data_IF_455375979407
#
_entry.id   IF_455375979407
#
_cell.length_a   1.000
_cell.length_b   1.000
_cell.length_c   1.000
_cell.angle_alpha   90.00
_cell.angle_beta   90.00
_cell.angle_gamma   90.00
#
_symmetry.space_group_name_H-M   'P 1'
#
loop_
_entity.id
_entity.type
_entity.pdbx_description
1 polymer ?
2 polymer ?
3 non-polymer ?
4 non-polymer ?
5 water ?
#
loop_
_entity_poly.entity_id
_entity_poly.type
_entity_poly.pdbx_seq_one_letter_code
_entity_poly.pdbx_strand_id
1 'polyribonucleotide' 'GGAUAUGAGGAGAGAUUUCAUCCAUUGCACUCCGGAUGAAACACCGAAGAAGUAAAUCUUUCAGGUAAAAAGGACUCAUAUUGGACGAACCUCUGGAGAGCUUAUCUAAGAGAUAACACCGAAGGAGCAAAGCUAAUUUUAGCCUAAACUCUCAGGUAAAAGGACGGAG' ?
#
# COMPACT_ATOMS: atom_id res chain seq x y z
N UNK B 6 3.38 14.11 -0.70
CA UNK B 6 2.65 13.41 -1.80
C UNK B 6 3.36 13.66 -3.15
N UNK B 7 4.61 13.17 -3.22
CA UNK B 7 5.45 13.32 -4.40
C UNK B 7 5.89 11.94 -4.91
N UNK B 8 5.65 11.63 -6.20
CA UNK B 8 5.84 10.31 -6.81
C UNK B 8 6.95 9.45 -6.19
N UNK B 9 6.65 8.18 -5.97
CA UNK B 9 7.54 7.26 -5.25
C UNK B 9 7.26 5.82 -5.66
N UNK B 10 8.18 4.92 -5.31
CA UNK B 10 7.98 3.49 -5.51
C UNK B 10 6.94 2.95 -4.54
N UNK B 11 7.13 3.23 -3.25
CA UNK B 11 6.18 2.79 -2.22
C UNK B 11 5.06 3.82 -2.08
N UNK B 12 3.84 3.35 -1.85
CA UNK B 12 2.69 4.23 -1.61
C UNK B 12 1.98 3.86 -0.30
N UNK B 13 1.41 4.88 0.36
CA UNK B 13 0.84 4.77 1.71
C UNK B 13 -0.67 4.67 1.66
N UNK B 14 -1.23 3.61 2.24
CA UNK B 14 -2.68 3.41 2.29
C UNK B 14 -3.16 3.43 3.72
N UNK B 15 -4.23 4.18 3.99
CA UNK B 15 -4.81 4.22 5.33
C UNK B 15 -6.33 4.38 5.27
N UNK B 16 -6.94 4.55 6.44
CA UNK B 16 -8.38 4.39 6.60
C UNK B 16 -8.81 3.11 5.92
N UNK B 17 -8.27 2.01 6.41
CA UNK B 17 -8.78 0.69 6.08
C UNK B 17 -9.09 -0.01 7.38
N UNK B 18 -10.00 -0.98 7.31
CA UNK B 18 -10.62 -1.54 8.51
C UNK B 18 -9.61 -2.04 9.54
N UNK B 19 -9.87 -1.71 10.80
CA UNK B 19 -8.91 -1.90 11.87
C UNK B 19 -9.21 -3.16 12.70
N UNK B 20 -9.76 -4.19 12.05
CA UNK B 20 -10.09 -5.47 12.71
C UNK B 20 -9.62 -6.70 11.91
N UNK B 21 -8.71 -6.51 10.97
CA UNK B 21 -8.27 -7.58 10.08
C UNK B 21 -6.93 -8.15 10.52
N UNK B 22 -6.72 -9.43 10.26
CA UNK B 22 -5.47 -10.10 10.60
C UNK B 22 -4.34 -9.61 9.68
N UNK B 23 -3.23 -9.17 10.26
CA UNK B 23 -2.10 -8.67 9.49
C UNK B 23 -1.73 -9.57 8.30
N UNK B 24 -2.06 -10.86 8.40
CA UNK B 24 -1.72 -11.83 7.37
C UNK B 24 -2.85 -11.74 6.35
N UNK B 25 -4.09 -11.91 6.80
CA UNK B 25 -5.23 -11.92 5.89
C UNK B 25 -5.51 -10.55 5.25
N UNK B 26 -4.96 -9.49 5.84
CA UNK B 26 -4.99 -8.17 5.21
C UNK B 26 -3.93 -8.12 4.12
N UNK B 27 -2.71 -8.52 4.47
CA UNK B 27 -1.63 -8.66 3.49
C UNK B 27 -2.09 -9.43 2.27
N UNK B 28 -2.90 -10.47 2.49
CA UNK B 28 -3.49 -11.25 1.38
C UNK B 28 -4.27 -10.33 0.44
N UNK B 29 -5.35 -9.74 0.95
CA UNK B 29 -6.30 -9.00 0.11
C UNK B 29 -5.65 -7.87 -0.67
N UNK B 30 -4.63 -7.24 -0.08
CA UNK B 30 -3.93 -6.13 -0.72
C UNK B 30 -3.08 -6.61 -1.90
N UNK B 31 -2.27 -7.64 -1.66
CA UNK B 31 -1.48 -8.26 -2.73
C UNK B 31 -2.40 -8.69 -3.87
N UNK B 32 -3.57 -9.22 -3.52
CA UNK B 32 -4.54 -9.67 -4.49
C UNK B 32 -5.13 -8.54 -5.32
N UNK B 33 -5.26 -7.36 -4.72
CA UNK B 33 -5.87 -6.22 -5.39
C UNK B 33 -4.87 -5.42 -6.22
N UNK B 34 -3.62 -5.32 -5.76
CA UNK B 34 -2.63 -4.43 -6.38
C UNK B 34 -1.67 -5.08 -7.39
N UNK B 35 -1.56 -6.40 -7.36
CA UNK B 35 -0.62 -7.12 -8.24
C UNK B 35 -0.94 -6.93 -9.72
N UNK B 36 -2.22 -6.67 -10.01
CA UNK B 36 -2.69 -6.41 -11.37
C UNK B 36 -2.20 -5.08 -11.96
N UNK B 37 -1.50 -4.26 -11.16
CA UNK B 37 -0.95 -2.97 -11.62
C UNK B 37 0.55 -3.04 -11.92
N UNK B 38 1.27 -3.91 -11.20
CA UNK B 38 2.70 -4.11 -11.42
C UNK B 38 3.29 -5.17 -10.53
N UNK B 39 4.63 -5.19 -10.44
CA UNK B 39 5.31 -6.16 -9.58
C UNK B 39 5.35 -5.65 -8.15
N UNK B 40 4.61 -6.31 -7.27
CA UNK B 40 4.57 -5.97 -5.84
C UNK B 40 5.75 -6.58 -5.09
N UNK B 41 6.72 -5.74 -4.73
CA UNK B 41 7.92 -6.21 -4.04
C UNK B 41 7.62 -6.62 -2.60
N UNK B 42 6.83 -5.82 -1.90
CA UNK B 42 6.44 -6.14 -0.53
C UNK B 42 5.22 -5.33 -0.07
N UNK B 43 4.51 -5.87 0.91
CA UNK B 43 3.42 -5.17 1.58
C UNK B 43 3.71 -5.07 3.08
N UNK B 44 4.22 -3.91 3.47
CA UNK B 44 4.54 -3.65 4.87
C UNK B 44 3.25 -3.31 5.61
N UNK B 45 2.98 -4.02 6.71
CA UNK B 45 1.79 -3.76 7.53
C UNK B 45 2.07 -4.16 8.97
N UNK B 46 1.36 -3.51 9.90
CA UNK B 46 1.43 -3.90 11.31
C UNK B 46 0.14 -3.53 12.02
N UNK B 47 0.07 -3.87 13.31
CA UNK B 47 -1.10 -3.55 14.14
C UNK B 47 -0.68 -2.85 15.42
N UNK B 48 0.41 -2.09 15.36
CA UNK B 48 0.85 -1.27 16.48
C UNK B 48 -0.02 -0.02 16.55
N UNK B 49 -0.29 0.45 17.76
CA UNK B 49 -1.16 1.60 17.98
C UNK B 49 -0.88 2.76 17.03
N UNK B 50 0.40 3.04 16.80
CA UNK B 50 0.78 4.15 15.94
C UNK B 50 0.51 3.85 14.46
N UNK B 51 0.58 2.58 14.08
CA UNK B 51 0.45 2.17 12.68
C UNK B 51 -0.78 1.29 12.41
N UNK B 52 -1.86 1.51 13.17
CA UNK B 52 -3.13 0.79 12.95
C UNK B 52 -3.71 1.21 11.61
N UNK B 53 -4.70 0.47 11.13
CA UNK B 53 -5.47 0.84 9.93
C UNK B 53 -4.71 1.45 8.76
N UNK B 54 -3.42 1.13 8.65
CA UNK B 54 -2.53 1.68 7.63
C UNK B 54 -1.75 0.56 6.95
N UNK B 55 -1.19 0.84 5.78
CA UNK B 55 -0.43 -0.15 5.01
C UNK B 55 0.46 0.50 3.95
N UNK B 56 1.52 -0.19 3.56
CA UNK B 56 2.41 0.25 2.49
C UNK B 56 2.52 -0.83 1.44
N UNK B 57 2.74 -0.42 0.21
CA UNK B 57 2.95 -1.36 -0.87
C UNK B 57 4.09 -0.84 -1.73
N UNK B 58 5.17 -1.62 -1.80
CA UNK B 58 6.33 -1.25 -2.59
C UNK B 58 6.23 -1.86 -3.98
N UNK B 59 6.56 -1.05 -4.99
CA UNK B 59 6.59 -1.52 -6.38
C UNK B 59 8.02 -1.40 -6.91
N UNK B 60 8.35 -2.18 -7.94
CA UNK B 60 9.69 -2.14 -8.51
C UNK B 60 9.91 -0.87 -9.33
N UNK B 61 8.84 -0.38 -9.94
CA UNK B 61 8.89 0.78 -10.82
C UNK B 61 7.83 1.82 -10.39
N UNK B 62 8.25 3.09 -10.35
CA UNK B 62 7.38 4.19 -9.95
C UNK B 62 6.05 4.11 -10.69
N UNK B 63 6.13 3.86 -11.99
CA UNK B 63 4.96 3.82 -12.88
C UNK B 63 3.86 2.87 -12.44
N UNK B 64 4.22 1.82 -11.71
CA UNK B 64 3.23 0.89 -11.16
C UNK B 64 2.61 1.43 -9.88
N UNK B 65 3.39 2.19 -9.09
CA UNK B 65 2.88 2.84 -7.88
C UNK B 65 1.82 3.89 -8.21
N UNK B 66 2.05 4.63 -9.30
CA UNK B 66 1.15 5.69 -9.73
C UNK B 66 -0.15 5.15 -10.30
N UNK B 67 -0.03 4.17 -11.19
CA UNK B 67 -1.21 3.59 -11.82
C UNK B 67 -2.14 2.90 -10.83
N UNK B 68 -1.58 2.37 -9.75
CA UNK B 68 -2.36 1.82 -8.65
C UNK B 68 -3.01 2.94 -7.83
N UNK B 69 -2.23 3.97 -7.52
CA UNK B 69 -2.74 5.14 -6.78
C UNK B 69 -3.92 5.77 -7.51
N UNK B 70 -3.64 6.35 -8.66
CA UNK B 70 -4.63 7.14 -9.37
C UNK B 70 -5.92 6.37 -9.66
N UNK B 71 -5.83 5.04 -9.65
CA UNK B 71 -6.95 4.17 -10.04
C UNK B 71 -7.71 3.58 -8.85
N UNK B 72 -7.00 3.12 -7.83
CA UNK B 72 -7.64 2.46 -6.70
C UNK B 72 -8.10 3.32 -5.54
N UNK B 73 -8.24 4.61 -5.80
CA UNK B 73 -8.48 5.63 -4.78
C UNK B 73 -9.93 5.65 -4.36
N UNK B 74 -10.17 5.75 -3.06
CA UNK B 74 -11.52 5.74 -2.52
C UNK B 74 -12.29 4.48 -2.89
N UNK B 75 -11.55 3.42 -3.20
CA UNK B 75 -12.15 2.17 -3.62
C UNK B 75 -12.70 1.45 -2.40
N UNK B 76 -14.00 1.07 -2.44
CA UNK B 76 -14.67 0.46 -1.29
C UNK B 76 -14.08 -0.90 -0.97
N UNK B 77 -13.27 -0.92 0.07
CA UNK B 77 -12.52 -2.09 0.47
C UNK B 77 -12.79 -2.36 1.96
N UNK B 78 -13.60 -3.38 2.22
CA UNK B 78 -13.96 -3.80 3.59
C UNK B 78 -14.85 -2.78 4.32
N UNK B 79 -15.77 -2.17 3.58
CA UNK B 79 -16.62 -1.08 4.10
C UNK B 79 -15.81 0.16 4.53
N UNK B 80 -14.66 0.36 3.90
CA UNK B 80 -13.91 1.58 4.08
C UNK B 80 -13.42 2.01 2.71
N UNK B 81 -13.53 3.30 2.40
CA UNK B 81 -12.89 3.80 1.19
C UNK B 81 -11.39 3.88 1.42
N UNK B 82 -10.63 3.16 0.62
CA UNK B 82 -9.19 3.25 0.68
C UNK B 82 -8.74 4.69 0.42
N UNK B 83 -7.82 5.18 1.25
CA UNK B 83 -7.20 6.48 1.03
C UNK B 83 -5.70 6.28 0.82
N UNK B 84 -5.25 6.47 -0.42
CA UNK B 84 -3.89 6.16 -0.81
C UNK B 84 -3.14 7.45 -1.15
N UNK B 85 -1.82 7.45 -0.95
CA UNK B 85 -0.96 8.59 -1.28
C UNK B 85 0.51 8.20 -1.26
N UNK B 86 1.36 9.01 -1.88
CA UNK B 86 2.78 8.65 -2.01
C UNK B 86 3.50 8.69 -0.67
N UNK B 87 4.53 7.87 -0.57
CA UNK B 87 5.27 7.71 0.68
C UNK B 87 6.33 8.80 0.88
N UNK B 88 7.20 8.57 1.86
CA UNK B 88 8.31 9.46 2.18
C UNK B 88 9.62 8.94 1.59
N UNK B 89 9.89 7.66 1.83
CA UNK B 89 11.16 7.04 1.43
C UNK B 89 11.06 5.51 1.50
N UNK B 90 11.68 4.83 0.54
CA UNK B 90 11.46 3.38 0.36
C UNK B 90 12.13 2.55 1.46
N UNK B 91 13.43 2.74 1.64
CA UNK B 91 14.26 2.03 2.63
C UNK B 91 14.28 0.51 2.43
N UNK B 92 14.57 0.08 1.21
CA UNK B 92 14.64 -1.34 0.89
C UNK B 92 15.73 -1.61 -0.14
N UNK B 93 15.47 -2.55 -1.04
CA UNK B 93 16.43 -2.88 -2.09
C UNK B 93 16.60 -1.70 -3.03
N UNK B 94 15.52 -0.94 -3.22
CA UNK B 94 15.53 0.24 -4.09
C UNK B 94 16.28 1.43 -3.46
N UNK B 95 15.90 1.81 -2.24
CA UNK B 95 16.57 2.90 -1.53
C UNK B 95 17.87 2.40 -0.91
N UNK B 96 18.96 3.13 -1.14
CA UNK B 96 20.32 2.76 -0.71
C UNK B 96 20.95 1.66 -1.59
N UNK B 97 20.35 1.40 -2.75
CA UNK B 97 20.89 0.44 -3.72
C UNK B 97 20.68 0.94 -5.15
#
# INVERSE_FOLDING_TARGET
MAVPETRPNHTIYINNLNEKIKKDELKKSLHAIFSRFGQILDILVSRSLKMRGQAFVIFKEVSSATNALRSMQGFPFYDKPMRIQYAKTDSDIIAKMK
#
